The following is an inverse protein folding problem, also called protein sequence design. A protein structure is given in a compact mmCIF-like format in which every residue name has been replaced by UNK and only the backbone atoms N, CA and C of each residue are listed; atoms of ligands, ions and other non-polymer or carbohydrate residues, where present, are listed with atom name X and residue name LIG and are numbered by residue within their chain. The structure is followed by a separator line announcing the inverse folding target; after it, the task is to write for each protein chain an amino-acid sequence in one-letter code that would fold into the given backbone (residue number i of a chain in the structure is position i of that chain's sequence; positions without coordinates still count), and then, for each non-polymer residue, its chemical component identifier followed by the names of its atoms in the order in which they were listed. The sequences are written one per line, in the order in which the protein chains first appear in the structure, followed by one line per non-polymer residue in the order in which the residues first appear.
data_IF_588176290774
#
_entry.id   IF_588176290774
#
_cell.length_a   1.000
_cell.length_b   1.000
_cell.length_c   1.000
_cell.angle_alpha   90.00
_cell.angle_beta   90.00
_cell.angle_gamma   90.00
#
_symmetry.space_group_name_H-M   'P 1'
#
loop_
_entity.id
_entity.type
_entity.pdbx_description
1 polymer ?
#
# COMPACT_ATOMS: atom_id res chain seq x y z
N UNK A 1 9.35 27.37 14.96
CA UNK A 1 9.59 26.04 15.75
C UNK A 1 9.57 24.95 15.08
N UNK A 2 9.77 23.49 15.06
CA UNK A 2 8.85 22.67 14.56
C UNK A 2 7.93 21.87 15.83
N UNK A 3 6.92 22.05 15.78
CA UNK A 3 6.08 20.66 16.64
C UNK A 3 6.14 20.05 16.50
N UNK A 4 6.61 19.03 17.50
CA UNK A 4 7.16 17.49 17.65
C UNK A 4 5.58 17.17 18.24
N UNK A 5 5.33 16.58 17.08
CA UNK A 5 4.13 15.14 17.42
C UNK A 5 3.66 14.32 17.91
N UNK A 6 3.29 13.46 18.61
CA UNK A 6 3.39 12.00 18.66
C UNK A 6 2.80 11.77 18.51
N UNK A 7 3.21 10.41 17.35
CA UNK A 7 2.62 10.09 15.88
C UNK A 7 1.81 8.76 16.37
N UNK A 8 1.34 8.71 16.81
CA UNK A 8 0.16 7.03 17.26
C UNK A 8 -0.20 6.37 16.41
N UNK A 9 -0.78 4.92 16.16
CA UNK A 9 -1.72 4.03 15.63
C UNK A 9 -2.65 5.30 14.83
N UNK A 10 -3.54 5.82 15.99
CA UNK A 10 -4.72 6.53 15.16
C UNK A 10 -4.57 7.85 14.14
N UNK A 11 -3.27 8.19 14.40
CA UNK A 11 -2.86 8.91 13.56
C UNK A 11 -2.31 8.59 12.44
N UNK A 12 -1.77 7.03 12.10
CA UNK A 12 -1.44 6.70 11.08
C UNK A 12 -2.62 6.02 10.92
N UNK A 13 -3.15 5.46 10.93
CA UNK A 13 -4.90 5.13 10.38
C UNK A 13 -5.94 6.67 9.23
N UNK A 14 -5.72 7.59 10.56
CA UNK A 14 -6.06 8.69 9.63
C UNK A 14 -5.79 9.46 8.53
N UNK A 15 -4.25 9.07 8.49
CA UNK A 15 -2.92 9.80 7.59
C UNK A 15 -3.60 8.60 6.23
N UNK A 16 -3.20 7.54 6.01
CA UNK A 16 -2.46 6.70 5.55
C UNK A 16 -4.74 5.92 4.83
N UNK A 17 -5.24 6.46 4.96
CA UNK A 17 -6.69 6.25 5.08
C UNK A 17 -7.46 4.43 5.51
N UNK A 18 -7.08 4.32 6.77
CA UNK A 18 -7.07 3.25 7.59
C UNK A 18 -6.26 1.95 6.98
N UNK A 19 -4.93 2.29 7.02
CA UNK A 19 -4.14 1.95 7.07
C UNK A 19 -3.43 1.98 8.51
N UNK A 20 -2.84 0.45 8.90
CA UNK A 20 -1.96 0.24 10.09
C UNK A 20 -0.68 0.89 9.82
N UNK A 21 -0.28 1.11 11.19
CA UNK A 21 1.82 1.25 10.56
C UNK A 21 2.38 0.07 10.08
N UNK A 22 2.25 -0.91 10.08
CA UNK A 22 2.89 -2.17 9.28
C UNK A 22 2.63 -2.39 8.31
N UNK A 23 1.36 -1.69 7.57
CA UNK A 23 0.73 -1.31 6.26
C UNK A 23 1.60 -0.49 5.41
N UNK A 24 2.35 0.33 6.22
CA UNK A 24 3.06 1.76 5.31
C UNK A 24 4.00 1.47 4.57
N UNK A 25 4.94 0.68 5.08
CA UNK A 25 5.63 0.08 4.04
C UNK A 25 5.14 -0.64 2.70
N UNK A 26 4.70 -1.33 2.88
CA UNK A 26 4.06 -2.28 1.50
C UNK A 26 3.11 -0.62 0.53
N UNK A 27 2.86 -0.01 1.30
CA UNK A 27 1.99 1.22 0.78
C UNK A 27 2.99 1.92 -0.02
N UNK A 28 4.20 2.25 0.50
CA UNK A 28 5.19 2.96 -0.21
C UNK A 28 6.36 2.00 -1.10
N UNK A 29 5.55 0.72 -1.02
CA UNK A 29 6.17 0.00 -1.87
C UNK A 29 5.64 -0.24 -3.42
N UNK A 30 3.74 -0.22 -3.55
CA UNK A 30 3.13 -0.36 -4.19
C UNK A 30 3.11 1.15 -5.22
N UNK A 31 3.37 2.78 -4.11
CA UNK A 31 2.62 3.76 -4.76
C UNK A 31 3.54 4.33 -4.98
N UNK A 32 5.21 3.85 -4.77
CA UNK A 32 6.54 4.99 -4.77
C UNK A 32 6.93 5.26 -3.55
N UNK A 33 7.78 6.03 -3.34
CA UNK A 33 8.25 7.53 -2.45
C UNK A 33 8.97 8.27 -3.07
N UNK A 34 8.62 9.72 -3.25
CA UNK A 34 8.83 10.32 -4.08
C UNK A 34 10.03 11.05 -3.59
N UNK A 35 9.82 11.11 -2.46
CA UNK A 35 11.18 12.07 -1.40
C UNK A 35 12.53 11.28 -1.54
N UNK A 36 12.43 9.87 -1.50
CA UNK A 36 13.34 8.30 -1.84
C UNK A 36 13.43 8.70 -3.30
N UNK A 37 13.04 9.23 -4.67
CA UNK A 37 12.56 8.94 -5.51
C UNK A 37 12.77 7.66 -5.99
N UNK A 38 11.71 6.87 -5.09
CA UNK A 38 10.85 5.60 -5.71
C UNK A 38 9.68 5.77 -6.32
N UNK A 39 10.22 5.36 -7.30
CA UNK A 39 9.42 5.03 -8.74
C UNK A 39 7.64 4.36 -8.05
N UNK A 40 7.60 3.57 -7.33
CA UNK A 40 6.51 2.58 -6.95
C UNK A 40 6.21 1.67 -8.45
N UNK A 41 5.19 1.25 -8.30
CA UNK A 41 4.26 0.62 -9.24
C UNK A 41 3.66 0.84 -9.88
N UNK A 42 3.62 1.20 -11.95
CA UNK A 42 3.23 1.51 -12.39
C UNK A 42 1.72 1.60 -12.56
N UNK A 43 1.11 2.79 -12.53
CA UNK A 43 -0.43 2.54 -12.75
C UNK A 43 -1.37 1.94 -11.22
N UNK A 44 -0.47 1.53 -10.62
CA UNK A 44 -0.97 1.90 -8.87
C UNK A 44 -0.73 3.20 -7.87
N UNK A 45 -1.46 4.01 -8.39
CA UNK A 45 -1.07 5.51 -7.35
C UNK A 45 -2.17 5.19 -5.37
N UNK A 46 -1.82 6.08 -5.03
CA UNK A 46 -1.99 6.07 -3.68
C UNK A 46 -3.68 5.52 -3.36
N UNK A 47 -4.73 6.10 -4.06
CA UNK A 47 -5.96 5.68 -4.10
C UNK A 47 -5.62 3.84 -4.43
N UNK A 48 -5.30 3.43 -5.63
CA UNK A 48 -5.33 1.89 -5.80
C UNK A 48 -4.44 1.08 -4.77
N UNK A 49 -3.63 1.96 -4.15
CA UNK A 49 -2.46 0.90 -2.89
C UNK A 49 -3.02 0.65 -1.95
N UNK A 50 -3.94 1.80 -1.16
CA UNK A 50 -4.77 1.43 0.40
C UNK A 50 -5.92 0.84 -0.55
N UNK A 51 -6.36 0.85 -1.02
CA UNK A 51 -7.44 -0.29 -1.69
C UNK A 51 -6.89 -1.63 -2.05
N UNK A 52 -6.06 -1.79 -1.99
CA UNK A 52 -5.23 -3.11 -2.36
C UNK A 52 -5.08 -3.68 -0.72
N UNK A 53 -4.42 -2.79 0.28
CA UNK A 53 -3.84 -2.94 0.94
C UNK A 53 -5.13 -3.18 2.32
N UNK A 54 -6.05 -2.60 2.11
CA UNK A 54 -7.09 -2.44 2.58
C UNK A 54 -8.02 -4.12 2.37
N UNK A 55 -8.09 -3.95 1.30
CA UNK A 55 -8.44 -5.50 0.59
C UNK A 55 -7.42 -6.81 1.14
N UNK A 56 -6.63 -6.90 0.98
CA UNK A 56 -5.85 -7.68 0.90
C UNK A 56 -4.45 -8.16 2.55
N UNK A 57 -4.61 -7.35 2.94
CA UNK A 57 -3.63 -6.78 4.38
C UNK A 57 -2.12 -6.71 4.42
N UNK A 58 -1.70 -6.93 3.01
CA UNK A 58 -0.46 -7.53 3.12
C UNK A 58 0.00 -7.49 1.52
N UNK A 59 1.26 -6.67 1.31
CA UNK A 59 1.80 -7.38 -0.26
C UNK A 59 1.49 -8.94 -0.71
N UNK A 60 2.69 -9.37 0.34
CA UNK A 60 2.63 -10.97 0.14
C UNK A 60 1.35 -11.44 -0.46
N UNK A 61 -0.11 -10.92 0.63
CA UNK A 61 -1.38 -11.86 0.22
C UNK A 61 -1.48 -11.05 -0.98
N UNK A 62 -0.88 -9.93 -1.61
CA UNK A 62 -1.45 -9.88 -2.81
C UNK A 62 -0.77 -10.87 -4.12
N UNK A 63 0.30 -11.27 -3.81
CA UNK A 63 1.17 -11.72 -4.71
C UNK A 63 0.63 -13.45 -4.36
N UNK A 64 0.65 -13.78 -3.26
CA UNK A 64 -0.30 -15.54 -3.45
C UNK A 64 -1.85 -15.36 -3.95
N UNK A 65 -2.34 -14.62 -3.70
CA UNK A 65 -3.58 -14.48 -4.80
C UNK A 65 -3.43 -14.27 -6.16
N UNK A 66 -2.30 -13.28 -6.52
CA UNK A 66 -1.71 -13.61 -8.01
C UNK A 66 -1.62 -15.06 -8.66
N UNK A 67 -0.71 -15.41 -7.98
CA UNK A 67 0.47 -16.88 -7.94
C UNK A 67 -1.08 -17.90 -7.76
N UNK A 68 -2.24 -17.61 -7.24
CA UNK A 68 -3.46 -18.52 -6.83
C UNK A 68 -4.33 -18.44 -8.07
N UNK A 69 -4.37 -17.17 -8.97
CA UNK A 69 -5.52 -16.88 -9.85
C UNK A 69 -6.57 -16.85 -9.61
N UNK A 70 -6.76 -16.11 -8.17
CA UNK A 70 -7.58 -15.82 -7.25
C UNK A 70 -8.61 -15.12 -8.65
N UNK A 71 -10.67 -14.95 -7.98
CA UNK A 71 -10.98 -14.03 -8.73
C UNK A 71 -10.93 -12.56 -8.21
N UNK A 72 -9.93 -12.56 -6.80
CA UNK A 72 -10.19 -11.49 -6.44
C UNK A 72 -8.70 -10.58 -6.76
N UNK A 73 -7.66 -10.99 -7.47
CA UNK A 73 -6.61 -10.80 -8.13
C UNK A 73 -6.73 -10.54 -9.65
N UNK A 74 -7.84 -10.50 -10.14
CA UNK A 74 -8.41 -10.57 -11.42
C UNK A 74 -7.97 -8.80 -11.63
N UNK A 75 -6.94 -8.82 -13.20
CA UNK A 75 -6.67 -8.06 -13.58
C UNK A 75 -5.15 -6.93 -12.74
N UNK A 76 -4.93 -7.61 -11.82
CA UNK A 76 -3.62 -7.20 -11.07
C UNK A 76 -2.10 -7.66 -11.77
N UNK A 77 -2.44 -8.96 -12.30
CA UNK A 77 -1.72 -9.43 -12.81
C UNK A 77 -0.31 -8.87 -14.12
N UNK A 78 -1.32 -8.11 -15.01
CA UNK A 78 -0.23 -6.95 -15.67
C UNK A 78 0.43 -6.08 -15.13
N UNK A 79 0.01 -5.48 -13.83
CA UNK A 79 1.13 -4.40 -12.89
C UNK A 79 1.83 -5.38 -12.45
N UNK A 80 1.80 -5.98 -11.77
CA UNK A 80 2.57 -6.24 -10.48
C UNK A 80 3.25 -7.59 -10.96
N UNK A 81 3.69 -8.07 -12.17
CA UNK A 81 4.46 -8.84 -12.63
C UNK A 81 5.93 -8.06 -13.22
#
# INVERSE_FOLDING_TARGET
MKDIVLYDEDSVREKFGGLKPKQVLDFKSLRGDPSDNIPGVNGIGEKTAKGLLLKFGSLENIYEEIENNSAKARGLKPKLK
#
